data_IF_383264146043
#
_entry.id   IF_383264146043
#
_cell.length_a   1.000
_cell.length_b   1.000
_cell.length_c   1.000
_cell.angle_alpha   90.00
_cell.angle_beta   90.00
_cell.angle_gamma   90.00
#
_symmetry.space_group_name_H-M   'P 1'
#
loop_
_entity.id
_entity.type
_entity.pdbx_description
1 polymer ?
#
# COMPACT_ATOMS: atom_id res chain seq x y z
N UNK A 1 6.13 -5.99 2.13
CA UNK A 1 6.32 -4.87 0.84
C UNK A 1 6.56 -5.80 -0.73
N UNK A 2 6.91 -6.88 0.17
CA UNK A 2 7.47 -7.85 -1.24
C UNK A 2 6.06 -8.14 -1.98
N UNK A 3 4.97 -8.74 -1.06
CA UNK A 3 3.87 -9.19 -1.44
C UNK A 3 3.36 -8.03 -2.56
N UNK A 4 2.98 -7.16 -1.47
CA UNK A 4 2.27 -5.98 -2.34
C UNK A 4 2.73 -5.03 -3.50
N UNK A 5 3.95 -5.11 -3.58
CA UNK A 5 4.80 -4.93 -4.87
C UNK A 5 4.46 -5.82 -5.86
N UNK A 6 4.68 -7.08 -5.72
CA UNK A 6 4.22 -8.51 -6.78
C UNK A 6 2.80 -8.33 -7.41
N UNK A 7 2.19 -8.04 -6.12
CA UNK A 7 0.58 -8.00 -6.36
C UNK A 7 0.16 -7.24 -7.19
N UNK A 8 0.52 -5.43 -7.00
CA UNK A 8 0.78 -4.41 -7.98
C UNK A 8 1.36 -5.00 -9.62
N UNK A 9 2.37 -5.54 -9.64
CA UNK A 9 3.09 -5.88 -10.78
C UNK A 9 2.30 -6.56 -11.57
N UNK A 10 1.45 -7.74 -10.54
CA UNK A 10 0.33 -9.01 -11.89
C UNK A 10 -0.75 -7.87 -11.76
N UNK A 11 -1.33 -6.84 -11.48
CA UNK A 11 -2.31 -6.15 -11.28
C UNK A 11 -2.08 -5.17 -12.70
N UNK A 12 -1.17 -5.18 -12.73
CA UNK A 12 -0.79 -4.11 -14.28
C UNK A 12 -0.63 -5.13 -15.49
N UNK A 13 -0.31 -6.06 -15.54
CA UNK A 13 0.45 -7.18 -16.48
C UNK A 13 -1.55 -7.84 -16.64
N UNK A 14 -1.95 -7.90 -15.70
CA UNK A 14 -3.59 -8.18 -16.06
C UNK A 14 -4.15 -6.89 -16.29
N UNK A 15 -3.71 -5.62 -16.72
CA UNK A 15 -4.53 -4.64 -16.95
C UNK A 15 -5.50 -4.32 -16.34
N UNK A 16 -5.61 -4.57 -14.87
CA UNK A 16 -6.09 -3.53 -13.93
C UNK A 16 -5.78 -2.00 -13.54
N UNK A 17 -4.18 -2.06 -13.76
CA UNK A 17 -4.07 -0.44 -13.55
C UNK A 17 -2.84 -0.52 -15.15
N UNK A 18 -2.61 0.44 -15.12
CA UNK A 18 -1.74 0.89 -16.55
C UNK A 18 -0.32 0.59 -16.29
N UNK A 19 -0.02 0.31 -15.30
CA UNK A 19 1.69 0.85 -14.95
C UNK A 19 2.48 0.63 -13.67
N UNK A 20 2.87 0.47 -13.16
CA UNK A 20 3.48 0.45 -11.51
C UNK A 20 4.93 0.93 -11.36
N UNK A 21 5.39 2.26 -10.24
CA UNK A 21 6.81 2.64 -10.32
C UNK A 21 6.82 2.60 -8.66
N UNK A 22 7.44 1.56 -8.76
CA UNK A 22 8.02 0.87 -7.39
C UNK A 22 8.94 1.92 -6.76
N UNK A 23 8.67 2.77 -5.63
CA UNK A 23 9.82 3.80 -5.18
C UNK A 23 10.44 2.92 -3.70
N UNK A 24 11.94 2.88 -3.62
CA UNK A 24 12.28 2.49 -2.57
C UNK A 24 12.79 3.73 -1.41
N UNK A 25 12.26 3.23 -0.89
CA UNK A 25 12.84 4.70 0.25
C UNK A 25 12.87 3.84 1.61
N UNK A 26 13.98 4.46 2.90
CA UNK A 26 14.07 3.67 3.78
C UNK A 26 13.64 4.83 4.91
N UNK A 27 11.94 4.25 4.83
CA UNK A 27 11.00 5.06 5.88
C UNK A 27 11.53 4.50 7.53
N UNK A 28 11.78 5.53 8.24
CA UNK A 28 11.94 5.29 9.84
C UNK A 28 10.01 4.65 10.33
N UNK A 29 10.31 3.72 11.43
CA UNK A 29 9.29 3.01 12.28
C UNK A 29 8.59 4.13 12.95
N UNK A 30 8.02 5.09 12.63
CA UNK A 30 7.73 6.50 13.61
C UNK A 30 6.16 5.88 13.92
N UNK A 31 5.80 6.84 14.51
CA UNK A 31 4.09 6.47 15.04
C UNK A 31 3.14 6.65 14.11
N UNK A 32 3.65 7.70 13.41
CA UNK A 32 2.39 7.79 12.26
C UNK A 32 2.57 6.79 11.38
N UNK A 33 3.23 6.14 10.81
CA UNK A 33 3.31 5.01 10.43
C UNK A 33 2.62 3.31 10.49
N UNK A 34 2.96 3.92 12.09
CA UNK A 34 2.80 2.24 13.00
C UNK A 34 0.59 2.19 12.58
N UNK A 35 0.25 4.14 12.99
CA UNK A 35 -0.95 4.39 13.21
C UNK A 35 -1.30 3.65 11.53
N UNK A 36 -1.17 4.24 10.65
CA UNK A 36 -1.64 3.91 9.15
C UNK A 36 -1.31 2.21 8.78
N UNK A 37 -0.09 1.52 9.07
CA UNK A 37 -0.03 0.63 8.78
C UNK A 37 -1.21 -0.57 9.35
N UNK A 38 -1.62 0.30 10.90
CA UNK A 38 -2.58 -0.34 11.81
C UNK A 38 -4.24 -0.40 10.70
N UNK A 39 -4.41 0.85 10.22
CA UNK A 39 -5.51 1.04 9.66
C UNK A 39 -5.81 0.09 8.78
N UNK A 40 -4.28 0.23 7.97
CA UNK A 40 -4.79 -0.84 6.57
C UNK A 40 -4.76 -2.41 7.01
N UNK A 41 -4.51 -2.31 8.29
CA UNK A 41 -4.34 -4.34 8.08
C UNK A 41 -5.48 -4.53 8.88
N UNK A 42 -6.49 -3.55 10.04
CA UNK A 42 -7.83 -3.77 10.32
C UNK A 42 -8.86 -3.30 9.08
N UNK A 43 -8.71 -2.59 8.03
CA UNK A 43 -9.71 -2.34 7.05
C UNK A 43 -9.62 -3.51 5.86
N UNK A 44 -8.71 -3.80 5.22
CA UNK A 44 -8.23 -4.03 3.73
C UNK A 44 -8.18 -5.74 4.08
N UNK A 45 -8.80 -6.75 3.27
CA UNK A 45 -8.07 -7.54 2.93
C UNK A 45 -6.75 -7.73 1.94
N UNK A 46 -5.62 -8.16 2.39
CA UNK A 46 -4.09 -7.80 2.16
C UNK A 46 -4.12 -9.19 1.12
N UNK A 47 -3.71 -9.00 -0.05
CA UNK A 47 -3.57 -9.88 -1.05
C UNK A 47 -2.17 -10.13 -0.96
N UNK A 48 -1.53 -11.49 -0.99
CA UNK A 48 -0.43 -12.08 -0.69
C UNK A 48 0.18 -13.13 -1.66
N UNK A 49 0.84 -13.17 -1.98
CA UNK A 49 1.70 -14.20 -3.19
C UNK A 49 1.60 -15.83 -2.41
N UNK A 50 1.45 -15.88 -1.49
CA UNK A 50 1.50 -17.28 -0.88
C UNK A 50 -0.10 -18.10 -1.35
N UNK A 51 -1.04 -16.85 -1.44
CA UNK A 51 -2.25 -17.00 -1.71
C UNK A 51 -2.45 -17.48 -3.49
N UNK A 52 -3.15 -18.56 -3.75
CA UNK A 52 -3.13 -18.63 -5.35
C UNK A 52 -4.13 -17.72 -6.29
N UNK A 53 -5.37 -17.88 -5.37
CA UNK A 53 -6.43 -16.43 -5.82
C UNK A 53 -6.02 -15.80 -6.37
N UNK A 54 -5.30 -14.73 -5.21
CA UNK A 54 -4.59 -13.24 -5.52
C UNK A 54 -3.66 -12.93 -6.53
N UNK A 55 -2.98 -14.20 -6.58
CA UNK A 55 -1.47 -14.19 -7.51
C UNK A 55 -2.32 -14.48 -9.15
N UNK A 56 -3.24 -15.18 -8.95
CA UNK A 56 -4.05 -15.41 -10.31
C UNK A 56 -4.69 -14.42 -11.14
N UNK A 57 -5.73 -13.82 -9.85
CA UNK A 57 -6.52 -12.64 -10.04
C UNK A 57 -6.29 -11.19 -9.22
N UNK A 58 -5.24 -10.89 -9.13
CA UNK A 58 -4.98 -9.83 -8.69
C UNK A 58 -5.75 -8.44 -9.04
N UNK A 59 -6.52 -8.01 -7.69
CA UNK A 59 -7.46 -7.12 -7.17
C UNK A 59 -6.52 -5.68 -7.22
N UNK A 60 -6.95 -4.13 -7.61
CA UNK A 60 -6.62 -3.22 -7.57
C UNK A 60 -7.68 -2.30 -6.37
N UNK A 61 -7.14 -2.18 -5.88
CA UNK A 61 -8.08 -1.15 -4.94
C UNK A 61 -7.30 -0.05 -4.64
N UNK A 62 -7.93 1.38 -4.87
CA UNK A 62 -7.45 2.66 -3.77
C UNK A 62 -7.97 2.68 -2.49
N UNK A 63 -7.09 2.80 -1.88
CA UNK A 63 -7.34 2.95 -0.22
C UNK A 63 -7.90 4.14 0.13
N UNK A 64 -9.30 4.26 0.57
CA UNK A 64 -9.59 5.69 1.51
C UNK A 64 -8.64 6.04 2.56
N UNK A 65 -8.12 7.23 2.53
CA UNK A 65 -7.57 8.03 3.47
C UNK A 65 -8.69 9.06 4.25
N UNK A 66 -9.21 8.58 4.91
CA UNK A 66 -10.59 9.15 5.88
C UNK A 66 -10.03 10.21 6.58
N UNK A 67 -10.62 11.30 6.79
CA UNK A 67 -10.18 12.35 7.32
C UNK A 67 -10.23 12.37 9.27
N UNK A 68 -8.96 13.23 9.40
CA UNK A 68 -8.41 13.01 10.60
C UNK A 68 -7.25 12.06 10.71
N UNK A 69 -7.19 10.90 12.15
CA UNK A 69 -6.10 10.73 12.18
C UNK A 69 -5.21 9.73 11.03
N UNK A 70 -5.89 9.12 10.50
CA UNK A 70 -5.49 8.32 9.47
C UNK A 70 -5.02 9.29 8.31
N UNK A 71 -5.66 10.40 7.84
CA UNK A 71 -5.31 11.13 7.05
C UNK A 71 -3.42 11.90 7.25
N UNK A 72 -3.96 12.69 8.59
CA UNK A 72 -2.67 13.15 9.51
C UNK A 72 -1.47 12.05 9.11
N UNK A 73 -1.77 10.87 9.78
CA UNK A 73 -0.91 9.72 10.14
C UNK A 73 -0.25 9.83 8.25
N UNK A 74 -0.80 9.34 7.41
CA UNK A 74 -0.33 9.23 5.85
C UNK A 74 0.56 10.56 5.41
N UNK A 75 -0.14 11.84 5.82
CA UNK A 75 0.22 12.99 5.25
C UNK A 75 1.63 13.23 6.18
N UNK A 76 1.98 13.31 7.47
CA UNK A 76 2.92 12.94 8.25
C UNK A 76 4.12 12.16 7.64
N UNK A 77 3.95 10.98 7.30
CA UNK A 77 4.82 9.80 6.65
C UNK A 77 5.22 10.71 5.30
N UNK A 78 4.22 11.37 4.44
CA UNK A 78 5.27 11.65 3.25
C UNK A 78 5.88 13.07 3.37
N UNK A 79 5.60 13.79 4.52
CA UNK A 79 6.54 14.37 4.90
C UNK A 79 7.74 14.60 5.18
N UNK A 80 7.68 13.38 6.17
CA UNK A 80 8.87 12.74 7.31
C UNK A 80 9.94 12.03 5.96
N UNK A 81 9.04 11.45 4.34
CA UNK A 81 9.95 11.17 3.76
C UNK A 81 10.33 11.76 1.80
N UNK A 82 10.10 13.30 2.73
CA UNK A 82 10.19 13.96 1.52
C UNK A 82 9.55 14.17 0.17
N UNK A 83 8.27 13.10 0.54
CA UNK A 83 7.36 12.70 -0.75
C UNK A 83 6.53 13.78 -1.03
N UNK A 84 6.65 14.94 -2.06
CA UNK A 84 5.68 15.64 -2.27
C UNK A 84 5.60 16.25 -3.83
#
# INVERSE_FOLDING_TARGET
NIDQNGIAELASDHGAIKSVRILQLNIPRTKALIEYEKYINDTYDLQTLTNEDDWKNPKWVEWEKPKGKILDAYNMVLKANRIG
#
